data_IF_590871486906
#
_entry.id   IF_590871486906
#
_cell.length_a   1.000
_cell.length_b   1.000
_cell.length_c   1.000
_cell.angle_alpha   90.00
_cell.angle_beta   90.00
_cell.angle_gamma   90.00
#
_symmetry.space_group_name_H-M   'P 1'
#
loop_
_entity.id
_entity.type
_entity.pdbx_description
1 polymer ?
#
# COMPACT_ATOMS: atom_id res chain seq x y z
N UNK A 1 -11.90 -59.89 -7.41
CA UNK A 1 -12.98 -59.54 -8.46
C UNK A 1 -12.56 -57.40 -8.91
N UNK A 2 -12.56 -57.76 -9.55
CA UNK A 2 -12.53 -56.84 -11.07
C UNK A 2 -13.10 -55.51 -11.27
N UNK A 3 -12.59 -54.52 -11.39
CA UNK A 3 -12.37 -53.65 -12.95
C UNK A 3 -12.82 -53.45 -13.42
N UNK A 4 -12.88 -51.75 -13.75
CA UNK A 4 -13.69 -51.44 -14.79
C UNK A 4 -12.53 -50.08 -14.86
N UNK A 5 -11.87 -50.04 -16.04
CA UNK A 5 -11.00 -48.87 -16.60
C UNK A 5 -12.44 -48.57 -18.02
N UNK A 6 -12.30 -47.33 -17.76
CA UNK A 6 -12.39 -46.78 -19.17
C UNK A 6 -11.98 -44.99 -19.06
N UNK A 7 -10.63 -45.13 -19.21
CA UNK A 7 -10.50 -44.33 -20.86
C UNK A 7 -11.34 -43.49 -21.56
N UNK A 8 -11.06 -42.03 -21.87
CA UNK A 8 -11.82 -41.26 -22.86
C UNK A 8 -10.65 -39.77 -23.00
N UNK A 9 -9.42 -39.92 -23.69
CA UNK A 9 -9.28 -39.28 -24.97
C UNK A 9 -9.48 -38.10 -25.31
N UNK A 10 -8.53 -37.33 -25.64
CA UNK A 10 -8.09 -35.57 -25.69
C UNK A 10 -9.21 -35.26 -26.89
N UNK A 11 -9.21 -34.14 -26.84
CA UNK A 11 -9.92 -33.57 -28.30
C UNK A 11 -8.86 -31.78 -27.52
N UNK A 12 -8.17 -32.11 -28.21
CA UNK A 12 -7.06 -30.66 -28.92
C UNK A 12 -8.44 -30.51 -30.49
N UNK A 13 -8.93 -28.66 -31.13
CA UNK A 13 -9.16 -28.04 -32.03
C UNK A 13 -9.57 -27.25 -31.57
N UNK A 14 -9.70 -25.90 -31.86
CA UNK A 14 -8.79 -25.37 -32.97
C UNK A 14 -8.08 -24.24 -33.13
N UNK A 15 -6.95 -23.68 -33.59
CA UNK A 15 -6.61 -22.24 -34.21
C UNK A 15 -7.65 -22.29 -35.67
N UNK A 16 -8.14 -21.19 -36.47
CA UNK A 16 -7.74 -21.29 -37.87
C UNK A 16 -6.88 -19.77 -38.12
N UNK A 17 -5.75 -20.57 -38.21
CA UNK A 17 -4.70 -20.17 -39.69
C UNK A 17 -5.85 -19.60 -40.95
N UNK A 18 -5.27 -18.55 -41.02
CA UNK A 18 -5.56 -18.42 -42.56
C UNK A 18 -5.40 -16.74 -42.83
N UNK A 19 -5.31 -16.28 -43.95
CA UNK A 19 -4.72 -16.57 -45.04
C UNK A 19 -3.92 -15.22 -46.12
N UNK A 20 -3.01 -15.76 -46.50
CA UNK A 20 -2.16 -15.15 -47.75
C UNK A 20 -2.91 -14.48 -48.37
N UNK A 21 -3.08 -12.96 -49.02
CA UNK A 21 -3.78 -12.66 -50.52
C UNK A 21 -2.26 -11.78 -50.95
N UNK A 22 -1.60 -12.41 -51.59
CA UNK A 22 -1.08 -11.98 -52.65
C UNK A 22 -1.90 -11.16 -53.75
N UNK A 23 -1.71 -10.04 -54.41
CA UNK A 23 -1.82 -9.21 -55.59
C UNK A 23 -1.22 -8.33 -55.57
N UNK A 24 -0.08 -8.33 -56.60
CA UNK A 24 -0.23 -8.39 -58.20
C UNK A 24 0.12 -7.09 -58.35
N UNK A 25 1.72 -7.14 -58.85
CA UNK A 25 2.52 -6.27 -59.07
C UNK A 25 2.23 -6.01 -60.42
N UNK A 26 1.50 -4.78 -61.46
CA UNK A 26 1.06 -4.58 -62.35
C UNK A 26 2.08 -3.60 -62.88
N UNK A 27 3.34 -4.32 -63.57
CA UNK A 27 4.60 -2.67 -63.99
C UNK A 27 3.96 -2.88 -65.63
N UNK A 28 3.76 -1.15 -65.67
CA UNK A 28 3.78 -0.60 -66.97
C UNK A 28 3.30 0.68 -67.02
N UNK A 29 3.31 1.39 -66.62
CA UNK A 29 3.29 3.02 -67.53
C UNK A 29 4.88 4.18 -67.29
N UNK A 30 5.05 3.99 -68.54
CA UNK A 30 6.03 5.32 -68.88
C UNK A 30 5.71 6.63 -69.08
N UNK A 31 6.27 7.32 -68.37
CA UNK A 31 5.76 8.48 -68.26
C UNK A 31 5.97 9.18 -69.58
N UNK A 32 4.58 9.91 -70.26
CA UNK A 32 4.46 10.93 -70.64
C UNK A 32 5.70 12.51 -70.66
N UNK A 33 6.44 12.61 -70.68
CA UNK A 33 6.76 14.29 -70.65
C UNK A 33 6.13 15.23 -71.63
N UNK A 34 5.10 15.75 -70.10
CA UNK A 34 4.49 16.81 -70.95
C UNK A 34 5.17 18.21 -71.06
N UNK A 35 5.32 18.84 -72.29
CA UNK A 35 6.39 19.75 -72.40
C UNK A 35 5.82 21.12 -71.71
N UNK A 36 4.92 20.99 -70.80
CA UNK A 36 4.78 22.39 -69.23
C UNK A 36 5.56 22.41 -68.69
N UNK A 37 6.50 21.50 -68.45
CA UNK A 37 7.41 21.27 -67.21
C UNK A 37 8.96 22.43 -67.94
N UNK A 38 8.68 22.42 -68.52
CA UNK A 38 10.15 23.47 -69.11
C UNK A 38 10.16 24.83 -69.17
N UNK A 39 8.49 25.02 -68.99
CA UNK A 39 8.46 26.32 -69.46
C UNK A 39 8.67 26.99 -67.91
N UNK A 40 7.91 26.06 -67.09
CA UNK A 40 7.74 26.62 -65.61
C UNK A 40 9.26 26.50 -64.47
N UNK A 41 10.54 25.72 -65.34
CA UNK A 41 11.56 25.75 -64.64
C UNK A 41 12.00 27.22 -65.40
N UNK A 42 11.69 27.39 -66.46
CA UNK A 42 12.67 29.01 -66.88
C UNK A 42 12.41 29.87 -66.66
N UNK A 43 10.78 30.16 -65.83
CA UNK A 43 10.49 31.61 -65.18
C UNK A 43 10.65 31.42 -63.89
N UNK A 44 11.11 30.47 -63.37
CA UNK A 44 11.24 30.54 -61.70
C UNK A 44 13.08 30.26 -61.58
N UNK A 45 13.84 30.22 -62.51
CA UNK A 45 15.03 30.71 -62.34
C UNK A 45 15.07 32.22 -63.03
N UNK A 46 14.24 32.75 -63.88
CA UNK A 46 14.12 34.03 -63.95
C UNK A 46 13.94 34.98 -62.54
N UNK A 47 13.29 34.38 -61.85
CA UNK A 47 12.60 35.00 -60.56
C UNK A 47 13.69 34.58 -59.46
N UNK A 48 14.55 34.10 -59.78
CA UNK A 48 15.68 33.76 -58.51
C UNK A 48 16.96 35.00 -58.71
N UNK A 49 16.80 35.24 -60.14
CA UNK A 49 18.12 36.03 -60.36
C UNK A 49 17.39 37.52 -60.33
N UNK A 50 15.92 37.84 -60.69
CA UNK A 50 15.72 39.13 -60.03
C UNK A 50 15.12 39.52 -58.58
N UNK A 51 14.60 38.53 -57.92
CA UNK A 51 15.13 38.46 -56.27
C UNK A 51 16.48 38.78 -55.89
N UNK A 52 17.57 38.04 -56.11
CA UNK A 52 18.67 38.09 -55.75
C UNK A 52 19.39 39.44 -56.32
N UNK A 53 19.00 40.18 -57.20
CA UNK A 53 19.26 41.52 -57.51
C UNK A 53 18.67 42.57 -57.04
N UNK A 54 17.49 42.55 -56.74
CA UNK A 54 16.62 43.34 -55.45
C UNK A 54 17.28 43.38 -54.21
N UNK A 55 17.41 42.08 -53.41
CA UNK A 55 18.17 41.82 -52.45
C UNK A 55 19.30 42.94 -51.92
N UNK A 56 20.91 42.54 -53.13
CA UNK A 56 21.79 43.34 -52.89
C UNK A 56 21.45 45.03 -52.98
N UNK A 57 20.42 45.42 -53.75
CA UNK A 57 20.75 46.56 -53.65
C UNK A 57 19.82 47.25 -52.21
N UNK A 58 18.78 46.96 -51.53
CA UNK A 58 18.32 47.27 -50.30
C UNK A 58 19.58 47.16 -49.39
N UNK A 59 20.17 46.20 -49.58
CA UNK A 59 21.17 46.46 -48.37
C UNK A 59 23.06 47.21 -48.18
N UNK A 60 23.17 47.75 -49.36
CA UNK A 60 24.20 48.75 -49.30
C UNK A 60 23.89 50.68 -49.09
N UNK A 61 23.60 50.38 -47.98
CA UNK A 61 23.34 51.84 -47.08
C UNK A 61 23.42 51.56 -45.80
N UNK A 62 23.99 51.24 -45.05
CA UNK A 62 24.45 51.44 -43.43
C UNK A 62 25.77 52.33 -43.51
N UNK A 63 25.29 53.88 -43.60
CA UNK A 63 26.66 54.11 -42.67
C UNK A 63 26.66 54.49 -41.34
N UNK A 64 27.34 53.84 -41.09
CA UNK A 64 28.44 53.81 -39.85
C UNK A 64 28.67 55.01 -39.64
N UNK A 65 27.80 56.04 -38.94
CA UNK A 65 28.09 57.44 -38.01
C UNK A 65 28.55 57.08 -36.99
N UNK A 66 30.08 57.27 -36.30
CA UNK A 66 30.71 56.91 -35.28
C UNK A 66 30.29 57.96 -34.58
N UNK A 67 29.54 58.11 -33.76
CA UNK A 67 29.42 58.72 -32.62
C UNK A 67 30.17 58.28 -31.34
N UNK A 68 31.18 59.10 -30.87
CA UNK A 68 32.13 58.97 -29.71
C UNK A 68 30.56 58.92 -28.16
N UNK A 69 30.61 57.64 -27.71
CA UNK A 69 30.20 57.84 -26.66
C UNK A 69 30.97 58.54 -25.65
N UNK A 70 30.81 59.25 -24.49
CA UNK A 70 31.38 59.88 -23.68
C UNK A 70 31.86 58.35 -22.72
N UNK A 71 33.31 57.70 -22.33
CA UNK A 71 33.42 57.23 -21.13
C UNK A 71 32.84 57.22 -19.82
N UNK A 72 31.90 57.00 -19.58
CA UNK A 72 30.89 56.82 -18.06
C UNK A 72 31.54 55.64 -17.85
N UNK A 73 31.98 56.03 -16.49
CA UNK A 73 31.88 54.47 -16.21
C UNK A 73 30.88 54.08 -15.77
N UNK A 74 30.39 52.49 -16.74
CA UNK A 74 29.56 51.66 -16.31
C UNK A 74 29.71 50.97 -15.26
N UNK A 75 28.85 51.75 -14.23
CA UNK A 75 28.29 51.17 -13.10
C UNK A 75 27.57 49.89 -13.19
N UNK A 76 28.33 48.56 -13.12
CA UNK A 76 27.76 47.15 -13.35
C UNK A 76 26.42 47.19 -12.62
N UNK A 77 25.78 47.60 -13.06
CA UNK A 77 24.00 47.46 -12.04
C UNK A 77 24.22 45.46 -12.21
N UNK A 78 24.36 45.19 -11.10
CA UNK A 78 24.31 43.74 -10.46
C UNK A 78 22.80 43.30 -11.24
N UNK A 79 23.02 43.45 -12.63
CA UNK A 79 21.30 42.40 -12.98
C UNK A 79 21.53 40.77 -12.17
N UNK A 80 19.96 40.95 -11.07
CA UNK A 80 20.38 39.99 -10.22
C UNK A 80 19.30 39.04 -11.06
N UNK A 81 20.49 38.24 -11.40
CA UNK A 81 20.28 36.62 -11.87
C UNK A 81 19.08 35.82 -11.52
N UNK A 82 18.04 36.23 -11.68
CA UNK A 82 16.86 35.96 -11.51
C UNK A 82 16.24 34.19 -11.90
N UNK A 83 16.25 33.22 -11.57
CA UNK A 83 16.28 31.80 -11.95
C UNK A 83 15.08 31.52 -11.91
N UNK A 84 13.73 31.29 -12.80
CA UNK A 84 12.21 31.39 -12.62
C UNK A 84 12.03 29.48 -12.50
N UNK A 85 11.81 29.13 -11.69
CA UNK A 85 11.39 27.55 -11.91
C UNK A 85 10.06 27.42 -11.34
N UNK A 86 9.15 26.57 -12.17
CA UNK A 86 7.54 26.06 -12.05
C UNK A 86 7.88 24.80 -11.33
N UNK A 87 6.46 24.80 -10.55
CA UNK A 87 5.97 23.79 -9.78
C UNK A 87 4.85 23.59 -9.51
N UNK A 88 4.50 22.84 -8.20
CA UNK A 88 3.15 22.46 -7.69
C UNK A 88 3.55 22.42 -5.99
N UNK A 89 2.25 22.99 -5.51
CA UNK A 89 2.39 23.46 -3.87
C UNK A 89 2.13 21.79 -3.16
N UNK A 90 2.96 21.53 -2.70
CA UNK A 90 2.87 20.24 -1.72
C UNK A 90 2.26 20.16 0.18
N UNK A 91 1.93 19.76 0.36
CA UNK A 91 1.86 19.65 2.17
C UNK A 91 2.82 18.68 2.34
N UNK A 92 3.47 19.53 3.46
CA UNK A 92 4.64 18.48 3.99
C UNK A 92 4.31 17.01 5.07
N UNK A 93 3.32 17.39 4.97
CA UNK A 93 2.48 16.30 5.71
C UNK A 93 1.04 16.09 5.69
N UNK A 94 1.51 14.78 4.53
CA UNK A 94 -0.04 14.08 4.03
C UNK A 94 0.15 12.73 4.63
N UNK A 95 -1.38 12.02 4.67
CA UNK A 95 -1.23 10.95 4.43
C UNK A 95 -2.57 10.40 3.48
N UNK A 96 -2.06 9.48 2.92
CA UNK A 96 -3.17 8.84 2.01
C UNK A 96 -3.71 7.40 2.55
N UNK A 97 -5.00 7.61 2.22
CA UNK A 97 -5.94 6.75 2.67
C UNK A 97 -6.34 5.63 1.43
N UNK A 98 -5.96 4.71 2.17
CA UNK A 98 -6.83 3.40 1.23
C UNK A 98 -7.66 2.36 1.71
N UNK A 99 -8.43 1.75 1.21
CA UNK A 99 -9.41 0.78 1.24
C UNK A 99 -8.71 -0.09 2.10
N UNK A 100 -9.45 -0.77 2.85
CA UNK A 100 -8.95 -1.65 3.96
C UNK A 100 -8.63 -2.83 3.35
N UNK A 101 -7.58 -3.67 3.76
CA UNK A 101 -7.06 -5.28 3.45
C UNK A 101 -7.58 -6.26 4.39
N UNK A 102 -8.53 -6.63 4.05
CA UNK A 102 -9.15 -8.08 5.16
C UNK A 102 -8.65 -8.85 5.16
N UNK A 103 -8.56 -9.46 6.43
CA UNK A 103 -7.22 -10.13 7.01
C UNK A 103 -7.79 -11.76 6.69
N UNK A 104 -7.48 -12.74 5.68
CA UNK A 104 -8.31 -14.16 5.41
C UNK A 104 -9.23 -13.96 4.58
N UNK A 105 -9.59 -12.60 4.00
CA UNK A 105 -10.60 -13.30 2.88
C UNK A 105 -10.24 -12.24 1.80
N UNK A 106 -10.32 -12.70 0.67
CA UNK A 106 -10.29 -12.07 -0.75
C UNK A 106 -11.68 -11.29 -0.68
N UNK A 107 -11.67 -10.09 -0.50
CA UNK A 107 -12.25 -9.24 -1.36
C UNK A 107 -12.16 -8.52 -2.38
N UNK A 108 -12.63 -8.33 -3.72
CA UNK A 108 -12.37 -7.24 -4.44
C UNK A 108 -12.34 -6.19 -4.57
N UNK A 109 -13.56 -5.49 -3.89
CA UNK A 109 -14.20 -4.17 -4.14
C UNK A 109 -15.25 -4.31 -2.76
N UNK A 110 -14.43 -2.89 -2.07
CA UNK A 110 -15.66 -2.51 -1.28
C UNK A 110 -16.58 -1.40 -1.03
N UNK A 111 -17.62 -1.35 -0.97
CA UNK A 111 -18.70 -0.69 -1.05
C UNK A 111 -18.67 0.70 -0.23
N UNK A 112 -18.56 2.24 -0.47
CA UNK A 112 -18.56 3.12 0.54
C UNK A 112 -19.76 3.39 0.82
N UNK A 113 -20.09 3.46 2.53
CA UNK A 113 -21.73 3.71 2.53
C UNK A 113 -21.28 5.31 3.07
N UNK A 114 -20.22 5.79 3.90
CA UNK A 114 -19.98 7.58 4.19
C UNK A 114 -18.65 7.53 3.77
N UNK A 115 -18.22 8.98 3.14
CA UNK A 115 -17.53 9.58 2.91
C UNK A 115 -17.32 11.28 3.68
N UNK A 116 -16.11 11.47 3.98
CA UNK A 116 -16.15 13.21 4.38
C UNK A 116 -15.97 13.85 3.20
N UNK A 117 -16.95 15.00 3.37
CA UNK A 117 -16.68 16.00 1.97
C UNK A 117 -15.24 16.26 1.67
N UNK A 118 -15.40 16.33 0.26
CA UNK A 118 -13.70 16.76 -0.01
C UNK A 118 -13.15 18.41 0.73
N UNK A 119 -12.18 18.80 1.12
CA UNK A 119 -12.10 20.17 1.44
C UNK A 119 -12.75 20.25 2.83
N UNK A 120 -13.59 19.28 3.62
CA UNK A 120 -13.35 19.34 5.23
C UNK A 120 -12.36 19.48 5.79
N UNK A 121 -12.25 19.87 6.80
CA UNK A 121 -11.53 20.00 8.15
C UNK A 121 -11.45 18.99 8.60
N UNK A 122 -11.03 18.02 9.37
CA UNK A 122 -11.26 16.80 10.23
C UNK A 122 -9.72 16.61 10.90
N UNK A 123 -10.29 16.42 12.63
CA UNK A 123 -9.35 16.31 13.61
C UNK A 123 -8.82 14.56 13.92
N UNK A 124 -7.73 14.52 14.43
CA UNK A 124 -7.07 13.09 14.39
C UNK A 124 -8.32 12.68 14.99
N UNK A 125 -8.59 11.40 14.70
CA UNK A 125 -9.70 10.26 15.12
C UNK A 125 -10.82 10.69 14.64
N UNK A 126 -11.49 11.31 14.08
CA UNK A 126 -12.51 11.97 13.35
C UNK A 126 -12.82 10.51 11.90
N UNK A 127 -14.30 10.29 11.91
CA UNK A 127 -14.47 9.44 10.91
C UNK A 127 -14.58 10.27 9.55
N UNK A 128 -13.62 9.00 8.98
CA UNK A 128 -13.28 9.26 7.39
C UNK A 128 -14.12 9.17 6.12
N UNK A 129 -14.41 8.00 6.24
CA UNK A 129 -15.19 7.17 5.47
C UNK A 129 -15.66 5.34 6.16
N UNK A 130 -16.56 4.77 6.33
CA UNK A 130 -17.18 3.48 6.42
C UNK A 130 -17.23 2.70 5.27
N UNK A 131 -17.26 1.76 5.30
CA UNK A 131 -17.57 0.98 4.32
C UNK A 131 -18.95 0.00 4.91
N UNK A 132 -19.43 -0.60 3.94
CA UNK A 132 -20.69 -1.79 4.09
C UNK A 132 -19.74 -2.65 4.96
N UNK A 133 -20.26 -2.60 6.05
CA UNK A 133 -19.61 -3.85 7.21
C UNK A 133 -20.26 -4.82 7.55
N UNK A 134 -21.28 -5.34 7.03
CA UNK A 134 -22.73 -5.74 7.60
C UNK A 134 -22.01 -7.36 7.34
N UNK A 135 -21.29 -7.71 6.73
CA UNK A 135 -20.72 -9.08 6.31
C UNK A 135 -19.78 -9.35 7.01
N UNK A 136 -18.91 -8.33 7.75
CA UNK A 136 -17.95 -8.70 8.60
C UNK A 136 -18.08 -8.54 9.82
N UNK A 137 -19.41 -7.92 10.21
CA UNK A 137 -19.82 -7.68 11.64
C UNK A 137 -20.80 -9.15 11.78
N UNK A 138 -21.34 -9.86 11.02
CA UNK A 138 -22.19 -11.45 10.55
C UNK A 138 -21.02 -12.30 11.07
N UNK A 139 -19.82 -12.08 10.56
CA UNK A 139 -18.59 -13.01 10.50
C UNK A 139 -18.28 -13.00 12.04
N UNK A 140 -17.89 -12.16 12.32
CA UNK A 140 -17.33 -11.55 13.56
C UNK A 140 -18.43 -12.02 14.98
N UNK A 141 -19.36 -11.81 14.62
CA UNK A 141 -20.59 -12.55 15.49
C UNK A 141 -20.88 -14.08 15.42
N UNK A 142 -20.40 -14.78 14.61
CA UNK A 142 -20.41 -16.11 13.95
C UNK A 142 -19.08 -17.16 14.57
N UNK A 143 -18.11 -16.47 14.44
CA UNK A 143 -17.09 -16.63 15.22
C UNK A 143 -16.81 -16.26 16.88
N UNK A 144 -17.42 -15.62 16.92
CA UNK A 144 -17.84 -15.27 19.00
C UNK A 144 -18.46 -16.26 19.53
N UNK A 145 -19.38 -16.31 18.78
CA UNK A 145 -20.81 -17.95 18.85
C UNK A 145 -19.86 -19.09 18.65
N UNK A 146 -19.23 -19.21 17.95
CA UNK A 146 -17.81 -20.90 17.83
C UNK A 146 -17.32 -20.88 18.73
N UNK A 147 -16.34 -19.47 19.40
CA UNK A 147 -15.28 -19.24 20.40
C UNK A 147 -16.14 -19.77 21.72
N UNK A 148 -16.94 -18.88 22.19
CA UNK A 148 -18.22 -18.98 23.05
C UNK A 148 -18.32 -20.89 23.58
N UNK A 149 -19.00 -21.39 22.63
CA UNK A 149 -18.99 -22.72 22.23
C UNK A 149 -18.53 -23.71 22.82
N UNK A 150 -16.48 -23.23 22.05
CA UNK A 150 -15.54 -24.57 22.18
C UNK A 150 -15.18 -23.77 24.24
N UNK A 151 -15.33 -22.86 24.74
CA UNK A 151 -14.87 -22.15 25.76
C UNK A 151 -16.07 -23.27 26.78
N UNK A 152 -16.99 -23.33 26.63
CA UNK A 152 -18.24 -24.23 27.67
C UNK A 152 -18.07 -25.74 27.13
N UNK A 153 -17.67 -26.15 25.83
CA UNK A 153 -17.06 -27.47 25.89
C UNK A 153 -16.09 -28.00 26.64
N UNK A 154 -15.12 -26.85 26.75
CA UNK A 154 -13.80 -26.81 27.27
C UNK A 154 -13.93 -27.32 28.79
N UNK A 155 -15.37 -25.82 29.47
CA UNK A 155 -15.95 -25.95 30.62
C UNK A 155 -16.14 -27.55 30.96
N UNK A 156 -16.98 -28.09 29.94
CA UNK A 156 -18.48 -29.28 30.32
C UNK A 156 -17.14 -30.77 30.50
N UNK A 157 -16.20 -30.44 29.39
CA UNK A 157 -15.06 -31.54 30.00
C UNK A 157 -14.51 -31.77 30.97
N UNK A 158 -13.95 -30.57 31.37
CA UNK A 158 -13.28 -30.27 33.04
C UNK A 158 -14.15 -30.85 33.82
N UNK A 159 -15.58 -30.69 33.85
CA UNK A 159 -16.24 -30.59 34.60
C UNK A 159 -16.56 -32.52 35.00
N UNK A 160 -16.50 -33.27 33.41
CA UNK A 160 -16.93 -34.68 33.75
C UNK A 160 -15.83 -35.16 34.03
N UNK A 161 -14.54 -34.87 33.80
CA UNK A 161 -13.54 -35.07 34.07
C UNK A 161 -12.95 -35.60 36.09
N UNK A 162 -13.36 -34.04 36.26
CA UNK A 162 -13.46 -34.01 37.88
C UNK A 162 -14.52 -34.87 38.55
N UNK A 163 -15.81 -35.26 37.57
CA UNK A 163 -16.34 -36.16 38.27
C UNK A 163 -16.45 -37.74 38.22
N UNK A 164 -15.74 -37.99 36.68
CA UNK A 164 -14.91 -39.41 36.64
C UNK A 164 -13.39 -39.46 37.40
N UNK A 165 -12.68 -38.34 37.56
CA UNK A 165 -11.44 -38.85 38.71
C UNK A 165 -12.38 -38.49 40.22
N UNK A 166 -13.20 -38.13 40.45
CA UNK A 166 -13.89 -38.86 41.87
C UNK A 166 -14.51 -39.70 42.43
N UNK A 167 -14.67 -40.33 41.30
CA UNK A 167 -15.19 -41.90 40.86
C UNK A 167 -14.21 -42.68 41.03
N UNK A 168 -13.31 -42.46 40.30
CA UNK A 168 -11.87 -43.29 40.14
C UNK A 168 -11.45 -43.41 41.53
N UNK A 169 -11.43 -42.01 42.16
CA UNK A 169 -10.42 -41.84 43.61
C UNK A 169 -11.12 -43.46 44.54
N UNK A 170 -12.75 -43.19 44.58
CA UNK A 170 -13.32 -43.88 45.51
C UNK A 170 -12.62 -45.27 45.00
N UNK A 171 -13.17 -45.50 43.62
CA UNK A 171 -12.81 -47.08 43.33
C UNK A 171 -11.23 -47.21 44.33
N UNK A 172 -10.58 -46.73 44.27
CA UNK A 172 -9.22 -46.76 44.34
C UNK A 172 -8.74 -47.06 46.06
N UNK A 173 -9.50 -46.31 46.48
CA UNK A 173 -9.78 -46.09 48.02
C UNK A 173 -10.15 -47.62 48.05
N UNK A 174 -11.14 -47.79 47.89
CA UNK A 174 -11.71 -49.17 47.82
C UNK A 174 -11.21 -50.39 48.11
N UNK A 175 -10.62 -50.59 46.66
CA UNK A 175 -9.23 -51.91 46.51
C UNK A 175 -8.14 -51.39 47.40
N UNK A 176 -8.19 -50.06 48.02
CA UNK A 176 -6.80 -50.03 48.65
C UNK A 176 -7.36 -50.84 50.12
N UNK A 177 -8.59 -50.25 50.91
CA UNK A 177 -9.30 -50.61 51.43
C UNK A 177 -9.48 -52.56 52.12
N UNK A 178 -9.33 -53.25 50.89
CA UNK A 178 -9.49 -54.61 50.48
C UNK A 178 -8.51 -55.01 50.76
N UNK A 179 -7.64 -54.52 50.04
CA UNK A 179 -5.79 -55.35 50.20
C UNK A 179 -5.89 -54.80 51.84
N UNK A 180 -5.38 -54.23 52.11
CA UNK A 180 -5.69 -54.01 53.81
C UNK A 180 -6.18 -54.86 54.80
N UNK A 181 -7.45 -55.67 54.27
CA UNK A 181 -8.63 -56.05 54.81
C UNK A 181 -7.65 -57.67 54.52
N UNK A 182 -7.49 -58.23 53.82
CA UNK A 182 -6.73 -59.40 52.95
C UNK A 182 -5.64 -59.67 53.66
N UNK A 183 -4.82 -58.37 53.70
CA UNK A 183 -3.39 -58.25 54.64
C UNK A 183 -3.98 -58.85 56.11
N UNK A 184 -4.46 -58.49 56.90
CA UNK A 184 -5.12 -58.90 58.08
C UNK A 184 -5.49 -60.10 58.21
N UNK A 185 -6.57 -60.60 56.96
CA UNK A 185 -6.57 -61.96 56.87
C UNK A 185 -5.80 -63.26 56.86
N UNK A 186 -4.77 -62.78 56.31
CA UNK A 186 -3.44 -63.39 56.01
C UNK A 186 -2.75 -63.09 57.41
N UNK A 187 -2.27 -62.50 58.51
CA UNK A 187 -1.35 -62.53 60.09
C UNK A 187 -2.71 -63.44 60.79
N UNK A 188 -3.85 -63.61 60.23
CA UNK A 188 -4.68 -64.40 61.20
C UNK A 188 -4.61 -66.03 60.88
N UNK A 189 -4.15 -66.07 59.52
CA UNK A 189 -4.03 -67.72 58.67
C UNK A 189 -3.16 -68.29 59.55
N UNK A 190 -2.40 -68.28 60.03
CA UNK A 190 -0.91 -68.74 60.51
C UNK A 190 -2.00 -69.84 62.49
N UNK A 191 -3.09 -69.44 62.17
CA UNK A 191 -4.42 -70.15 62.94
C UNK A 191 -5.09 -71.07 62.45
N UNK A 192 -5.02 -70.76 61.13
CA UNK A 192 -6.05 -71.76 60.21
C UNK A 192 -6.03 -73.02 59.67
N UNK A 193 -6.80 -74.00 59.08
CA UNK A 193 -6.33 -75.28 58.12
C UNK A 193 -5.39 -74.29 57.13
N UNK A 194 -4.76 -75.42 56.60
CA UNK A 194 -4.46 -75.07 55.31
C UNK A 194 -4.84 -74.38 54.22
N UNK A 195 -5.73 -75.22 53.82
CA UNK A 195 -6.95 -75.07 52.59
C UNK A 195 -7.09 -73.40 53.02
N UNK A 196 -7.49 -72.91 54.31
CA UNK A 196 -8.35 -71.84 54.34
C UNK A 196 -6.56 -70.75 54.12
N UNK A 197 -5.52 -71.14 54.56
CA UNK A 197 -4.29 -69.92 54.37
C UNK A 197 -4.17 -70.01 53.10
N UNK A 198 -4.28 -71.40 51.83
CA UNK A 198 -3.80 -70.87 50.76
C UNK A 198 -4.73 -70.04 50.03
N UNK A 199 -6.37 -69.98 50.54
CA UNK A 199 -7.46 -69.33 50.06
C UNK A 199 -7.30 -67.83 50.13
N UNK A 200 -6.72 -67.71 51.71
CA UNK A 200 -6.35 -66.25 51.95
C UNK A 200 -5.38 -65.64 51.34
N UNK A 201 -4.17 -66.63 50.76
CA UNK A 201 -3.14 -65.81 50.03
C UNK A 201 -3.52 -66.09 48.45
N UNK A 202 -4.25 -66.48 48.21
CA UNK A 202 -5.08 -66.31 46.75
C UNK A 202 -5.99 -65.19 46.54
N UNK A 203 -6.54 -64.87 47.96
CA UNK A 203 -7.34 -63.22 47.76
C UNK A 203 -6.60 -62.53 48.11
N UNK A 204 -5.44 -62.43 49.35
CA UNK A 204 -4.37 -61.65 48.78
C UNK A 204 -4.19 -60.98 46.99
N UNK A 205 -3.31 -62.29 46.30
CA UNK A 205 -3.05 -61.78 45.75
C UNK A 205 -3.65 -60.98 44.25
N UNK A 206 -5.12 -62.11 43.95
CA UNK A 206 -6.11 -61.31 43.84
C UNK A 206 -6.64 -59.58 44.05
N UNK A 207 -6.15 -59.49 45.05
CA UNK A 207 -6.87 -57.64 45.86
C UNK A 207 -5.18 -57.35 45.05
N UNK A 208 -4.11 -57.27 45.26
CA UNK A 208 -2.94 -56.82 45.01
C UNK A 208 -2.95 -56.58 43.48
N UNK A 209 -3.04 -57.43 42.58
CA UNK A 209 -3.49 -57.56 40.94
C UNK A 209 -4.57 -56.37 40.93
N UNK A 210 -5.78 -56.91 41.47
CA UNK A 210 -6.63 -55.66 40.74
C UNK A 210 -6.62 -54.16 41.92
N UNK A 211 -5.75 -53.65 42.46
CA UNK A 211 -5.32 -52.61 43.08
C UNK A 211 -4.25 -52.07 41.58
N UNK A 212 -3.14 -52.76 41.26
CA UNK A 212 -2.61 -52.43 40.30
C UNK A 212 -2.90 -52.05 39.51
N UNK A 213 -3.94 -53.27 38.47
CA UNK A 213 -4.63 -52.62 37.46
C UNK A 213 -5.77 -51.43 37.55
N UNK A 214 -6.28 -51.38 38.97
CA UNK A 214 -6.93 -49.91 38.71
C UNK A 214 -6.33 -48.74 38.73
N UNK A 215 -4.69 -48.66 39.82
CA UNK A 215 -3.64 -47.89 39.68
C UNK A 215 -3.73 -47.26 37.83
N UNK A 216 -2.92 -48.34 37.53
CA UNK A 216 -2.49 -48.60 35.71
C UNK A 216 -3.53 -48.02 35.32
N UNK A 217 -4.82 -48.13 34.94
CA UNK A 217 -5.75 -47.82 34.12
C UNK A 217 -6.64 -46.28 34.79
N UNK A 218 -6.38 -45.95 35.94
CA UNK A 218 -6.58 -44.38 36.04
C UNK A 218 -5.50 -43.36 35.60
N UNK A 219 -4.41 -44.09 36.11
CA UNK A 219 -3.37 -42.88 35.41
C UNK A 219 -3.41 -42.84 33.80
N UNK A 220 -4.01 -44.46 32.98
CA UNK A 220 -3.72 -44.15 31.72
C UNK A 220 -5.34 -42.98 31.45
N UNK A 221 -6.65 -43.10 31.81
CA UNK A 221 -7.66 -42.40 32.37
C UNK A 221 -7.31 -40.83 32.73
N UNK A 222 -6.49 -40.74 32.99
CA UNK A 222 -5.98 -39.30 33.52
C UNK A 222 -5.37 -38.80 32.16
N UNK A 223 -4.71 -39.33 31.91
CA UNK A 223 -3.83 -38.80 30.42
C UNK A 223 -4.74 -38.75 29.40
N UNK A 224 -5.74 -39.79 29.23
CA UNK A 224 -6.64 -39.43 27.60
C UNK A 224 -7.38 -38.40 28.25
N UNK A 225 -8.04 -38.12 29.45
CA UNK A 225 -8.96 -36.83 29.63
C UNK A 225 -8.01 -35.68 29.49
N UNK A 226 -7.09 -35.15 30.15
CA UNK A 226 -5.84 -34.47 30.07
C UNK A 226 -5.37 -33.98 28.38
N UNK A 227 -5.31 -35.43 27.59
CA UNK A 227 -4.92 -34.89 26.18
C UNK A 227 -6.18 -34.53 25.21
N UNK A 228 -7.58 -35.00 26.08
CA UNK A 228 -8.95 -34.11 25.16
C UNK A 228 -9.03 -32.98 25.46
N UNK A 229 -9.12 -32.68 26.85
CA UNK A 229 -9.22 -31.09 27.12
C UNK A 229 -8.07 -30.52 26.25
N UNK A 230 -6.80 -31.18 26.30
CA UNK A 230 -6.04 -29.96 25.53
C UNK A 230 -6.08 -29.92 23.95
N UNK A 231 -6.91 -30.59 23.49
CA UNK A 231 -7.47 -31.22 21.95
C UNK A 231 -8.32 -29.71 22.29
N UNK A 232 -9.33 -29.64 22.69
CA UNK A 232 -10.05 -29.00 23.09
C UNK A 232 -9.49 -27.27 23.07
N UNK A 233 -8.93 -27.23 24.06
CA UNK A 233 -8.24 -25.65 24.51
C UNK A 233 -7.46 -24.97 23.27
N UNK A 234 -6.65 -26.37 22.40
CA UNK A 234 -6.06 -25.73 21.07
C UNK A 234 -7.06 -25.17 20.03
N UNK A 235 -8.14 -25.71 20.05
CA UNK A 235 -9.21 -25.03 18.56
C UNK A 235 -10.29 -24.04 19.42
N UNK A 236 -10.21 -24.02 20.73
CA UNK A 236 -10.52 -22.78 21.59
C UNK A 236 -9.66 -21.60 21.33
N UNK A 237 -8.20 -22.39 21.64
CA UNK A 237 -7.57 -20.97 21.12
C UNK A 237 -7.15 -20.26 19.71
N UNK A 238 -7.36 -21.50 18.90
CA UNK A 238 -7.49 -21.14 17.15
C UNK A 238 -8.24 -20.25 16.82
N UNK A 239 -9.82 -20.58 17.33
CA UNK A 239 -11.16 -19.62 16.86
C UNK A 239 -11.36 -18.54 17.87
N UNK A 240 -10.51 -18.25 19.16
CA UNK A 240 -9.95 -17.21 19.25
C UNK A 240 -9.33 -15.89 18.25
N UNK A 241 -8.38 -16.83 17.71
CA UNK A 241 -7.17 -15.64 16.73
C UNK A 241 -8.13 -15.46 15.71
N UNK A 242 -9.26 -16.45 15.18
CA UNK A 242 -10.26 -16.06 14.14
C UNK A 242 -11.05 -14.82 14.13
N UNK A 243 -11.52 -14.84 16.00
CA UNK A 243 -12.63 -14.11 16.31
C UNK A 243 -12.23 -12.75 16.28
N UNK A 244 -10.87 -12.66 16.49
CA UNK A 244 -9.86 -11.39 16.77
C UNK A 244 -9.66 -10.72 15.22
N UNK A 245 -9.66 -11.90 14.34
CA UNK A 245 -9.13 -11.09 13.38
C UNK A 245 -10.61 -10.85 12.45
N UNK A 246 -11.51 -11.11 12.48
CA UNK A 246 -13.16 -11.16 12.08
C UNK A 246 -13.44 -9.58 12.74
N UNK A 247 -12.67 -9.58 14.04
CA UNK A 247 -13.08 -8.18 14.54
C UNK A 247 -12.29 -7.18 14.17
N UNK A 248 -11.16 -7.43 13.75
CA UNK A 248 -10.27 -6.35 13.46
C UNK A 248 -10.66 -5.81 11.71
N UNK A 249 -11.27 -7.14 11.06
CA UNK A 249 -11.69 -6.80 9.76
C UNK A 249 -13.19 -5.74 10.08
N UNK A 250 -13.77 -6.20 10.46
CA UNK A 250 -15.19 -5.09 11.18
C UNK A 250 -14.89 -4.08 11.73
N UNK A 251 -13.61 -3.58 12.34
CA UNK A 251 -13.49 -2.28 13.01
C UNK A 251 -12.36 -1.36 11.63
N UNK A 252 -12.03 -2.60 10.59
CA UNK A 252 -10.99 -1.59 9.52
C UNK A 252 -11.99 -1.28 8.67
N UNK A 253 -13.49 -1.50 8.43
CA UNK A 253 -14.18 -0.99 7.58
C UNK A 253 -14.92 0.50 7.97
N UNK A 254 -14.52 1.08 9.23
CA UNK A 254 -14.44 2.19 9.29
C UNK A 254 -12.85 3.44 9.47
N UNK A 255 -12.97 3.90 9.04
CA UNK A 255 -11.70 4.31 8.83
C UNK A 255 -11.55 5.66 9.18
N UNK A 256 -10.20 5.91 10.30
CA UNK A 256 -10.44 7.56 11.08
C UNK A 256 -8.84 8.09 10.68
N UNK A 257 -9.26 9.43 10.91
CA UNK A 257 -8.01 10.26 10.58
C UNK A 257 -7.10 10.06 11.36
N UNK A 258 -5.89 9.76 10.76
CA UNK A 258 -4.75 9.97 11.63
C UNK A 258 -4.01 11.08 12.06
N UNK A 259 -4.20 12.73 11.34
CA UNK A 259 -4.02 13.36 11.53
C UNK A 259 -4.73 14.44 11.60
N UNK A 260 -4.78 15.43 11.81
CA UNK A 260 -5.63 16.70 12.11
C UNK A 260 -4.94 17.22 10.45
N UNK A 261 -6.46 17.45 9.73
CA UNK A 261 -6.09 18.50 8.18
C UNK A 261 -7.15 18.87 7.44
N UNK A 262 -7.30 18.75 6.30
CA UNK A 262 -8.12 19.07 5.07
C UNK A 262 -8.16 17.40 4.08
N UNK A 263 -9.74 16.86 3.86
CA UNK A 263 -9.71 15.90 3.37
C UNK A 263 -9.54 16.15 1.88
N UNK A 264 -8.95 15.56 1.17
CA UNK A 264 -8.50 15.37 -0.34
C UNK A 264 -8.98 13.98 -0.87
N UNK A 265 -10.31 14.24 -1.87
CA UNK A 265 -10.64 13.28 -2.40
C UNK A 265 -10.12 13.04 -3.52
N UNK A 266 -9.68 11.57 -3.73
CA UNK A 266 -8.90 11.21 -4.68
C UNK A 266 -9.61 11.27 -5.98
N UNK A 267 -9.44 10.84 -7.48
CA UNK A 267 -10.17 9.89 -8.21
C UNK A 267 -9.84 8.78 -9.00
N UNK A 268 -10.96 7.81 -8.25
CA UNK A 268 -11.02 6.80 -8.79
C UNK A 268 -11.42 6.01 -10.49
N UNK A 269 -11.22 5.05 -11.13
CA UNK A 269 -11.84 4.55 -12.07
C UNK A 269 -13.03 3.80 -11.84
N UNK A 270 -14.30 4.28 -11.41
CA UNK A 270 -15.78 4.17 -11.84
C UNK A 270 -16.74 4.19 -13.70
N UNK A 271 -17.28 3.13 -13.56
CA UNK A 271 -18.35 2.95 -15.05
C UNK A 271 -17.31 3.61 -15.87
N UNK A 272 -16.08 3.57 -16.42
CA UNK A 272 -15.38 3.43 -17.61
C UNK A 272 -14.91 4.84 -17.91
N UNK A 273 -14.76 5.70 -16.67
CA UNK A 273 -14.47 6.35 -16.59
C UNK A 273 -13.27 7.27 -15.01
N UNK A 274 -12.75 8.14 -14.91
CA UNK A 274 -12.03 8.31 -13.76
C UNK A 274 -13.32 9.31 -13.12
N UNK A 275 -13.20 9.72 -12.13
CA UNK A 275 -14.01 10.38 -10.91
C UNK A 275 -14.29 10.61 -9.55
N UNK A 276 -14.17 11.41 -9.02
CA UNK A 276 -14.04 11.52 -7.45
C UNK A 276 -15.04 10.75 -6.70
N UNK A 277 -14.00 10.24 -5.67
CA UNK A 277 -14.73 9.25 -4.45
C UNK A 277 -16.10 10.13 -4.25
N UNK A 278 -17.30 8.90 -3.87
CA UNK A 278 -18.41 9.37 -3.46
C UNK A 278 -19.06 8.36 -2.96
N UNK A 279 -20.33 8.44 -1.97
CA UNK A 279 -20.82 7.63 -1.47
C UNK A 279 -21.47 6.84 -2.14
N UNK A 280 -21.50 5.26 -1.92
CA UNK A 280 -22.41 4.03 -2.99
C UNK A 280 -21.21 3.84 -3.83
N UNK A 281 -20.39 4.59 -4.02
CA UNK A 281 -18.48 3.86 -4.78
C UNK A 281 -18.24 2.51 -4.41
N UNK A 282 -17.24 1.89 -5.53
CA UNK A 282 -17.21 0.52 -5.06
C UNK A 282 -15.45 0.59 -5.04
N UNK A 283 -14.47 0.92 -4.22
CA UNK A 283 -13.23 0.65 -4.17
C UNK A 283 -12.19 -0.65 -3.92
N UNK A 284 -11.54 -1.22 -4.67
CA UNK A 284 -11.01 -1.94 -4.88
C UNK A 284 -9.84 -1.83 -3.31
N UNK A 285 -10.06 -2.99 -2.42
CA UNK A 285 -8.93 -3.34 -1.45
C UNK A 285 -7.84 -2.40 -1.88
N UNK A 286 -6.66 -1.96 -1.02
CA UNK A 286 -5.60 -1.55 -0.89
C UNK A 286 -5.92 -0.24 -1.55
N UNK A 287 -6.28 -0.27 -2.55
CA UNK A 287 -6.61 1.07 -3.64
C UNK A 287 -6.26 2.63 -2.67
N UNK A 288 -5.86 3.55 -2.79
CA UNK A 288 -5.95 5.07 -2.20
C UNK A 288 -7.27 5.56 -2.85
N UNK A 289 -7.55 6.18 -2.11
CA UNK A 289 -9.00 6.64 -2.48
C UNK A 289 -9.01 8.53 -2.01
N UNK A 290 -8.65 8.68 -0.92
CA UNK A 290 -8.76 9.86 -0.63
C UNK A 290 -7.08 9.90 0.72
N UNK A 291 -7.11 11.36 0.78
CA UNK A 291 -5.64 12.04 1.23
C UNK A 291 -5.96 12.96 2.81
N UNK A 292 -5.16 12.91 3.75
CA UNK A 292 -5.73 13.89 4.41
C UNK A 292 -4.41 14.85 4.73
N UNK A 293 -4.79 15.66 4.78
CA UNK A 293 -3.68 17.01 4.15
C UNK A 293 -3.59 18.11 5.52
N UNK A 294 -1.87 18.48 6.12
CA UNK A 294 -1.64 19.40 7.22
C UNK A 294 -1.64 20.72 6.38
N UNK A 295 -2.40 21.47 5.99
CA UNK A 295 -1.81 23.02 5.62
C UNK A 295 -0.96 23.44 6.43
N UNK A 296 -0.54 23.17 7.29
CA UNK A 296 0.28 24.28 8.30
C UNK A 296 1.58 24.41 7.85
N UNK A 297 2.04 23.51 7.44
CA UNK A 297 3.00 23.61 6.68
C UNK A 297 3.65 23.17 5.37
N UNK A 298 3.72 24.12 4.55
CA UNK A 298 3.79 23.61 2.78
C UNK A 298 4.91 23.88 2.10
N UNK A 299 5.43 23.32 1.18
CA UNK A 299 6.61 23.09 0.23
C UNK A 299 6.33 23.34 -0.72
N UNK A 300 6.99 23.83 -1.92
CA UNK A 300 6.49 23.81 -3.40
C UNK A 300 7.85 22.50 -3.84
N UNK A 301 7.11 21.58 -4.85
CA UNK A 301 8.38 20.89 -5.60
C UNK A 301 8.03 21.12 -6.44
N UNK A 302 9.84 21.43 -7.36
CA UNK A 302 9.67 21.73 -8.47
C UNK A 302 10.79 20.90 -9.66
N UNK A 303 10.61 20.46 -10.29
CA UNK A 303 11.52 19.66 -11.30
C UNK A 303 12.21 20.99 -12.46
N UNK A 304 13.23 20.79 -11.72
CA UNK A 304 14.79 21.66 -12.02
C UNK A 304 15.01 20.86 -13.30
N UNK A 305 15.81 21.68 -14.70
CA UNK A 305 16.33 21.18 -16.00
C UNK A 305 17.77 20.95 -14.82
N UNK A 306 18.74 20.22 -15.70
CA UNK A 306 20.30 19.79 -15.37
C UNK A 306 20.99 20.81 -16.12
N UNK A 307 20.52 22.17 -16.60
CA UNK A 307 21.61 23.26 -16.79
C UNK A 307 20.95 24.02 -14.84
N UNK A 308 19.74 24.61 -14.95
CA UNK A 308 19.20 24.76 -13.51
C UNK A 308 20.33 24.45 -12.10
N UNK A 309 20.11 22.94 -12.12
CA UNK A 309 20.47 22.37 -10.84
C UNK A 309 21.99 22.93 -10.60
N UNK A 310 23.08 23.17 -11.46
CA UNK A 310 24.09 23.61 -10.85
C UNK A 310 24.01 24.85 -10.41
N UNK A 311 23.09 25.86 -10.63
CA UNK A 311 23.04 27.09 -9.72
C UNK A 311 22.43 26.85 -8.25
N UNK A 312 21.86 25.70 -8.29
CA UNK A 312 20.69 25.62 -6.81
C UNK A 312 21.90 25.57 -6.09
N UNK A 313 21.93 25.65 -4.86
CA UNK A 313 22.35 25.25 -3.23
C UNK A 313 21.21 25.31 -2.32
N UNK A 314 21.78 24.37 -1.67
CA UNK A 314 20.63 24.14 0.08
C UNK A 314 20.64 25.37 0.66
N UNK A 315 19.30 25.94 1.36
CA UNK A 315 19.69 27.17 2.34
C UNK A 315 19.76 28.20 1.58
N UNK A 316 19.25 28.34 -0.06
CA UNK A 316 19.54 29.64 -0.81
C UNK A 316 17.91 29.67 -0.63
N UNK A 317 17.55 31.19 -0.68
CA UNK A 317 16.31 32.18 -0.51
C UNK A 317 15.54 31.81 -1.57
N UNK A 318 14.71 32.08 -1.76
CA UNK A 318 13.18 31.86 -2.88
C UNK A 318 12.33 32.94 -2.41
N UNK A 319 11.90 33.47 -3.79
CA UNK A 319 9.91 34.15 -3.63
C UNK A 319 9.45 33.09 -4.38
N UNK A 320 7.75 32.39 -3.73
CA UNK A 320 7.04 31.60 -4.14
C UNK A 320 6.13 32.48 -4.54
N UNK A 321 5.76 32.33 -5.90
CA UNK A 321 4.58 33.17 -6.61
C UNK A 321 3.20 32.09 -7.10
N UNK A 322 2.30 31.93 -6.42
CA UNK A 322 1.40 30.72 -6.68
C UNK A 322 0.48 32.04 -8.09
N UNK A 323 0.02 31.23 -9.24
CA UNK A 323 -0.62 31.01 -10.38
C UNK A 323 -1.83 31.27 -10.11
N UNK A 324 -2.40 31.77 -8.74
CA UNK A 324 -3.91 31.64 -8.51
C UNK A 324 -3.78 32.65 -8.11
N UNK A 325 -2.83 33.40 -7.27
CA UNK A 325 -2.81 34.87 -6.50
C UNK A 325 -1.35 35.32 -6.81
N UNK A 326 -1.65 36.03 -8.03
CA UNK A 326 0.02 37.05 -8.56
C UNK A 326 0.61 37.85 -7.90
N UNK A 327 -0.18 38.45 -7.51
CA UNK A 327 0.20 39.54 -6.28
C UNK A 327 0.66 39.39 -4.76
N UNK A 328 0.58 37.92 -4.49
CA UNK A 328 0.50 37.94 -3.04
C UNK A 328 1.89 37.30 -3.34
N UNK A 329 3.54 37.29 -2.59
CA UNK A 329 4.41 36.66 -2.62
C UNK A 329 5.03 36.34 -1.11
N UNK A 330 5.18 34.96 -0.97
CA UNK A 330 5.72 34.08 -0.25
C UNK A 330 7.54 33.69 -0.15
N UNK A 331 7.87 34.17 0.89
CA UNK A 331 9.49 33.52 1.15
C UNK A 331 9.67 32.10 1.37
N UNK A 332 10.37 31.75 0.63
CA UNK A 332 10.72 30.35 0.69
C UNK A 332 12.17 30.36 0.57
N UNK A 333 13.07 28.75 0.97
CA UNK A 333 14.23 28.58 1.48
C UNK A 333 14.42 27.14 0.27
N UNK A 334 15.17 27.04 -0.06
CA UNK A 334 15.84 25.65 -0.98
C UNK A 334 16.24 24.72 0.41
N UNK A 335 14.99 23.78 0.60
CA UNK A 335 15.64 22.49 1.32
C UNK A 335 15.97 21.16 1.18
N UNK A 336 15.76 21.03 -0.05
CA UNK A 336 16.35 19.39 -0.46
C UNK A 336 16.31 19.73 -2.10
N UNK A 337 17.11 18.84 -2.48
CA UNK A 337 17.84 18.96 -3.90
C UNK A 337 18.00 17.15 -4.14
N UNK A 338 16.91 16.51 -5.30
CA UNK A 338 16.58 14.72 -5.13
C UNK A 338 18.42 14.51 -5.79
N UNK A 339 19.16 13.62 -5.18
CA UNK A 339 20.30 13.17 -5.91
C UNK A 339 20.03 12.48 -6.77
N UNK A 340 19.06 12.16 -7.94
CA UNK A 340 18.76 11.52 -8.34
C UNK A 340 17.98 11.83 -9.67
N UNK A 341 18.60 12.11 -11.08
CA UNK A 341 17.57 12.46 -11.77
C UNK A 341 16.61 11.78 -12.34
N UNK A 342 15.39 11.69 -13.08
CA UNK A 342 14.52 11.60 -13.50
C UNK A 342 14.12 12.10 -15.09
N UNK A 343 13.77 10.94 -15.74
CA UNK A 343 13.29 11.27 -17.33
C UNK A 343 12.21 11.86 -17.32
N UNK A 344 12.35 13.28 -17.84
CA UNK A 344 11.42 14.21 -18.14
C UNK A 344 10.01 13.62 -18.81
N UNK A 345 9.02 13.47 -18.22
CA UNK A 345 8.12 13.25 -19.15
C UNK A 345 7.38 13.09 -20.70
N UNK A 346 7.89 13.80 -21.06
CA UNK A 346 7.66 14.30 -22.73
C UNK A 346 9.19 13.84 -23.63
N UNK A 347 9.80 13.47 -22.94
CA UNK A 347 11.78 12.95 -23.38
C UNK A 347 12.52 12.38 -22.69
N UNK A 348 12.74 11.23 -22.74
CA UNK A 348 13.84 10.58 -21.68
C UNK A 348 15.04 10.83 -21.99
N UNK A 349 15.77 12.27 -23.14
CA UNK A 349 16.96 13.06 -23.09
C UNK A 349 17.04 14.32 -22.29
N UNK A 350 15.40 14.39 -21.52
CA UNK A 350 15.75 15.55 -20.99
C UNK A 350 15.68 15.20 -19.27
N UNK A 351 16.67 15.74 -18.63
CA UNK A 351 16.86 14.92 -17.07
C UNK A 351 16.24 16.04 -16.61
N UNK A 352 15.30 15.61 -15.33
CA UNK A 352 14.92 16.66 -14.36
C UNK A 352 15.18 16.30 -13.12
N UNK A 353 15.70 17.14 -12.14
CA UNK A 353 15.71 17.09 -10.85
C UNK A 353 15.04 17.49 -9.69
N UNK A 354 14.47 16.97 -9.01
CA UNK A 354 13.58 16.95 -7.99
C UNK A 354 13.74 17.98 -6.52
N UNK A 355 13.39 19.28 -6.98
CA UNK A 355 13.68 20.05 -5.82
C UNK A 355 12.59 20.79 -4.83
N UNK A 356 12.70 20.70 -4.27
CA UNK A 356 11.80 20.95 -2.81
C UNK A 356 12.27 22.55 -2.12
N UNK A 357 11.40 23.59 -2.17
CA UNK A 357 11.77 24.94 -1.68
C UNK A 357 10.36 24.60 -0.29
N UNK A 358 10.96 24.85 0.86
CA UNK A 358 10.04 25.61 1.97
C UNK A 358 9.28 26.41 1.87
N UNK A 359 7.69 27.14 1.89
CA UNK A 359 7.25 28.19 2.16
C UNK A 359 7.08 28.67 3.84
N UNK A 360 7.80 29.40 4.23
CA UNK A 360 7.35 30.40 5.43
C UNK A 360 6.01 31.14 5.38
N UNK A 361 5.49 30.84 6.55
CA UNK A 361 4.16 31.44 7.12
C UNK A 361 3.25 30.66 6.47
N UNK A 362 1.81 30.79 7.44
CA UNK A 362 0.58 30.27 7.35
C UNK A 362 -0.39 31.09 6.42
N UNK A 363 -1.32 31.13 5.12
CA UNK A 363 -2.25 31.99 4.57
C UNK A 363 -2.99 30.63 3.74
N UNK A 364 -4.67 31.02 4.47
CA UNK A 364 -5.47 30.30 3.82
C UNK A 364 -5.69 30.09 2.49
N UNK A 365 -4.71 31.04 1.47
CA UNK A 365 -4.91 30.58 0.39
C UNK A 365 -3.70 29.63 -0.11
N UNK A 366 -2.80 29.46 0.83
CA UNK A 366 -1.84 27.99 0.01
C UNK A 366 -2.27 26.89 0.67
N UNK A 367 -3.06 26.79 -0.34
CA UNK A 367 -4.15 24.97 -0.67
C UNK A 367 -2.95 24.13 -1.37
N UNK A 368 -3.00 22.95 -1.12
CA UNK A 368 -2.17 21.89 -1.78
C UNK A 368 -2.27 21.69 -3.55
N UNK A 369 -1.55 21.13 -4.47
CA UNK A 369 -1.75 21.16 -5.64
C UNK A 369 -2.11 22.47 -6.56
N UNK A 370 -1.48 23.46 -6.00
CA UNK A 370 -1.70 24.43 -6.75
C UNK A 370 -0.02 24.70 -7.22
N UNK A 371 -0.53 25.36 -8.91
CA UNK A 371 0.41 25.65 -9.72
C UNK A 371 1.22 26.99 -8.98
N UNK A 372 2.42 26.91 -8.79
CA UNK A 372 3.39 27.93 -8.26
C UNK A 372 4.86 28.04 -8.96
N UNK A 373 5.27 29.65 -9.28
CA UNK A 373 6.76 30.31 -9.48
C UNK A 373 7.40 30.32 -8.53
N UNK A 374 8.75 29.87 -8.54
CA UNK A 374 10.05 29.56 -7.45
C UNK A 374 10.52 30.79 -7.86
N UNK A 375 10.98 31.82 -7.68
CA UNK A 375 12.20 32.78 -8.04
C UNK A 375 13.11 32.29 -7.04
N UNK A 376 14.19 32.30 -7.51
CA UNK A 376 15.48 31.87 -6.64
C UNK A 376 16.62 32.87 -7.47
N UNK A 377 17.14 33.47 -6.75
CA UNK A 377 18.39 34.81 -6.81
C UNK A 377 19.60 34.00 -6.95
N UNK A 378 19.98 33.73 -8.13
CA UNK A 378 21.16 32.99 -8.77
C UNK A 378 22.71 34.06 -8.77
N UNK A 379 22.62 35.37 -8.10
CA UNK A 379 23.69 36.04 -7.68
C UNK A 379 24.77 35.25 -7.47
N UNK A 380 25.84 35.52 -8.28
CA UNK A 380 27.24 34.85 -7.98
C UNK A 380 27.73 35.11 -6.70
N UNK A 381 27.99 34.83 -5.33
CA UNK A 381 28.45 35.33 -4.06
C UNK A 381 29.70 34.74 -4.19
N UNK A 382 30.50 34.00 -5.03
CA UNK A 382 31.49 33.52 -5.63
C UNK A 382 32.74 34.76 -6.12
N UNK A 383 32.87 35.81 -5.71
CA UNK A 383 33.53 36.92 -5.75
C UNK A 383 34.34 36.67 -4.87
N UNK A 384 35.19 35.45 -3.85
CA UNK A 384 36.12 35.56 -3.45
C UNK A 384 37.35 36.38 -4.19
N UNK A 385 38.15 37.64 -4.01
CA UNK A 385 39.55 37.51 -4.23
C UNK A 385 40.45 36.11 -4.35
N UNK A 386 40.73 35.85 -5.56
CA UNK A 386 41.86 35.01 -5.71
C UNK A 386 43.38 35.98 -5.80
N UNK A 387 43.63 35.79 -4.37
CA UNK A 387 44.92 36.32 -4.33
C UNK A 387 45.89 35.48 -5.23
N UNK A 388 45.98 36.95 -5.93
CA UNK A 388 47.34 36.15 -6.85
C UNK A 388 48.77 36.10 -5.65
N UNK A 389 49.35 34.51 -6.19
CA UNK A 389 50.61 34.44 -5.81
C UNK A 389 51.71 33.87 -6.77
#
# INVERSE_FOLDING_TARGET
MQSFLHSATAESRFWPENANMQSGIDTDAKPRLRRSSLLFCLLLTIGLVSGTMVWTRLHSKVVIASKSFPSGTAEFAHSEQVLRLKGTTEAVQSRSISAPVLAGQHVGMLTITRVAAGGSHVKRGDVLAEFDRQAQLRDFLDKKADYSKLADQVLEEQAKENAARAKDDTELKQAEDNLRKTELEIQKAEILSKIDAEKAQENLDEAKATLEQLRETYNLKRQAAAAAIRILEIQRARTRETMLHAQANADLMQIHAPLAGIVVLDTIWKLGRMGEVQEGDQVRSGVTFMQVVDPSVMQVSVAANQEDFFSLRLGQAAKVHLDAYPDVVFPGRLEQIAPLARGGDFSSKLRTFGVVFSIQGTDARLMPDLSAAVDVDVSDDNASPRTAR
#
